data_IF_396213015370
#
_entry.id   IF_396213015370
#
_cell.length_a   1.000
_cell.length_b   1.000
_cell.length_c   1.000
_cell.angle_alpha   90.00
_cell.angle_beta   90.00
_cell.angle_gamma   90.00
#
_symmetry.space_group_name_H-M   'P 1'
#
loop_
_entity.id
_entity.type
_entity.pdbx_description
1 polymer ?
#
# COMPACT_ATOMS: atom_id res chain seq x y z
N UNK A 1 -2.20 -15.12 -4.81
CA UNK A 1 -1.54 -14.93 -3.85
C UNK A 1 -2.17 -14.12 -2.60
N UNK A 2 -2.75 -13.09 -3.14
CA UNK A 2 -3.68 -12.23 -2.09
C UNK A 2 -4.54 -13.34 -1.11
N UNK A 3 -5.24 -13.71 -2.05
CA UNK A 3 -6.82 -14.43 -0.59
C UNK A 3 -5.73 -15.62 -0.06
N UNK A 4 -4.75 -16.38 -0.90
CA UNK A 4 -4.01 -17.51 0.05
C UNK A 4 -3.57 -16.68 0.73
N UNK A 5 -2.75 -15.27 1.33
CA UNK A 5 -2.41 -14.71 2.92
C UNK A 5 -3.69 -14.40 3.12
N UNK A 6 -4.63 -14.19 2.99
CA UNK A 6 -6.02 -13.86 3.80
C UNK A 6 -6.47 -14.97 4.69
N UNK A 7 -6.39 -16.49 3.88
CA UNK A 7 -6.42 -17.54 4.52
C UNK A 7 -5.56 -17.80 5.30
N UNK A 8 -4.28 -17.69 5.16
CA UNK A 8 -3.25 -17.77 5.86
C UNK A 8 -3.51 -17.57 7.46
N UNK A 9 -3.74 -16.25 7.41
CA UNK A 9 -3.34 -15.48 8.18
C UNK A 9 -4.61 -15.73 9.50
N UNK A 10 -5.86 -16.17 8.54
CA UNK A 10 -7.37 -16.71 9.45
C UNK A 10 -7.06 -17.99 10.26
N UNK A 11 -6.17 -18.97 9.26
CA UNK A 11 -5.89 -19.99 9.52
C UNK A 11 -4.66 -20.54 11.00
N UNK A 12 -3.46 -19.62 10.22
CA UNK A 12 -2.13 -19.66 11.07
C UNK A 12 -1.46 -18.81 11.95
N UNK A 13 -2.63 -17.16 12.00
CA UNK A 13 -2.22 -16.43 12.37
C UNK A 13 -2.07 -16.55 14.03
N UNK A 14 -1.25 -15.64 14.68
CA UNK A 14 -1.04 -15.66 15.71
C UNK A 14 -1.95 -14.24 16.48
N UNK A 15 -2.05 -14.06 17.53
CA UNK A 15 -3.22 -13.20 17.81
C UNK A 15 -2.38 -12.18 19.17
N UNK A 16 -2.79 -10.73 18.87
CA UNK A 16 -2.12 -9.38 19.33
C UNK A 16 -3.12 -8.94 19.54
N UNK A 17 -3.10 -8.03 20.73
CA UNK A 17 -3.71 -6.78 21.19
C UNK A 17 -2.86 -6.06 20.65
N UNK A 18 -2.79 -4.53 19.84
CA UNK A 18 -2.40 -3.50 19.84
C UNK A 18 -3.25 -2.51 20.06
N UNK A 19 -3.14 -1.17 20.07
CA UNK A 19 -3.64 0.02 20.21
C UNK A 19 -5.00 0.24 19.73
N UNK A 20 -5.26 -0.64 18.59
CA UNK A 20 -6.37 -0.11 17.64
C UNK A 20 -7.42 -1.94 17.76
N UNK A 21 -6.88 -2.84 18.42
CA UNK A 21 -7.96 -3.64 18.96
C UNK A 21 -6.83 -4.71 18.72
N UNK A 22 -7.95 -5.82 18.92
CA UNK A 22 -6.93 -7.11 18.12
C UNK A 22 -6.60 -7.80 17.40
N UNK A 23 -5.69 -8.19 16.85
CA UNK A 23 -5.38 -8.64 15.52
C UNK A 23 -4.75 -10.18 15.31
N UNK A 24 -4.88 -10.81 13.88
CA UNK A 24 -4.62 -11.99 13.88
C UNK A 24 -3.44 -11.74 12.72
N UNK A 25 -2.35 -12.50 12.94
CA UNK A 25 -1.39 -11.61 12.23
C UNK A 25 0.12 -12.84 11.87
N UNK A 26 0.56 -12.25 10.44
CA UNK A 26 1.91 -13.09 10.48
C UNK A 26 2.79 -11.94 10.21
N UNK A 27 4.40 -13.09 10.24
CA UNK A 27 5.85 -12.13 10.34
C UNK A 27 6.16 -12.46 9.12
N UNK A 28 7.05 -11.96 7.89
CA UNK A 28 7.79 -11.76 6.80
C UNK A 28 6.82 -12.40 6.14
N UNK A 29 5.73 -12.25 5.62
CA UNK A 29 5.06 -12.77 4.68
C UNK A 29 5.36 -12.11 3.50
N UNK A 30 5.54 -12.18 2.07
CA UNK A 30 6.02 -11.96 0.56
C UNK A 30 4.73 -12.52 -0.32
N UNK A 31 4.45 -11.16 -1.08
CA UNK A 31 3.37 -11.61 -1.88
C UNK A 31 3.82 -10.90 -3.57
N UNK A 32 3.71 -11.73 -4.27
CA UNK A 32 4.44 -11.42 -5.90
C UNK A 32 2.98 -11.45 -6.41
N UNK A 33 2.60 -10.72 -7.45
CA UNK A 33 1.20 -9.94 -7.65
C UNK A 33 1.16 -9.92 -9.29
N UNK A 34 1.30 -10.08 -10.18
CA UNK A 34 1.20 -10.58 -11.66
C UNK A 34 0.05 -9.32 -12.22
N UNK A 35 0.09 -8.25 -13.33
CA UNK A 35 -0.78 -7.48 -13.54
C UNK A 35 -2.42 -8.22 -13.39
N UNK A 36 -2.81 -9.32 -13.66
CA UNK A 36 -4.15 -10.36 -13.75
C UNK A 36 -4.16 -10.61 -11.80
N UNK A 37 -3.59 -10.18 -10.65
CA UNK A 37 -3.66 -10.63 -10.02
C UNK A 37 -4.39 -9.32 -9.28
N UNK A 38 -3.67 -8.29 -9.67
CA UNK A 38 -3.84 -7.15 -9.41
C UNK A 38 -5.31 -6.65 -9.95
N UNK A 39 -6.05 -6.80 -10.97
CA UNK A 39 -7.21 -6.21 -11.54
C UNK A 39 -8.10 -7.57 -10.63
N UNK A 40 -8.12 -8.08 -10.20
CA UNK A 40 -8.79 -9.41 -9.55
C UNK A 40 -8.56 -8.61 -7.90
N UNK A 41 -7.69 -8.03 -7.43
CA UNK A 41 -8.09 -7.51 -6.44
C UNK A 41 -9.19 -6.25 -6.15
N UNK A 42 -8.50 -5.28 -7.16
CA UNK A 42 -9.12 -4.21 -7.59
C UNK A 42 -11.15 -4.61 -7.52
N UNK A 43 -11.12 -5.49 -8.54
CA UNK A 43 -12.27 -5.38 -8.93
C UNK A 43 -13.66 -6.37 -7.58
N UNK A 44 -12.73 -7.04 -6.91
CA UNK A 44 -13.47 -7.86 -5.49
C UNK A 44 -12.99 -6.75 -4.30
N UNK A 45 -12.35 -6.14 -4.28
CA UNK A 45 -12.41 -5.17 -3.12
C UNK A 45 -12.96 -3.42 -3.09
N UNK A 46 -13.99 -3.34 -2.44
CA UNK A 46 -14.55 -1.74 -2.46
C UNK A 46 -13.90 -1.10 -1.89
N UNK A 47 -12.78 -1.28 -3.00
CA UNK A 47 -11.24 0.27 -2.45
C UNK A 47 -11.68 1.58 -3.44
N UNK A 48 -11.69 2.99 -2.87
CA UNK A 48 -12.52 4.11 -2.70
C UNK A 48 -10.92 4.43 -4.17
N UNK A 49 -11.23 3.93 -4.97
CA UNK A 49 -9.99 4.02 -6.12
C UNK A 49 -9.70 5.39 -6.68
N UNK A 50 -10.96 6.53 -6.62
CA UNK A 50 -11.23 7.95 -6.96
C UNK A 50 -10.06 8.53 -6.17
N UNK A 51 -9.89 8.57 -5.00
CA UNK A 51 -9.57 9.06 -3.50
C UNK A 51 -8.48 8.68 -3.76
N UNK A 52 -8.33 7.55 -3.61
CA UNK A 52 -6.53 6.78 -3.96
C UNK A 52 -5.72 7.15 -4.79
N UNK A 53 -6.50 7.70 -5.81
CA UNK A 53 -6.28 8.21 -7.44
C UNK A 53 -5.61 9.61 -6.66
N UNK A 54 -6.50 10.62 -6.15
CA UNK A 54 -6.15 11.77 -5.54
C UNK A 54 -4.96 11.75 -4.63
N UNK A 55 -5.26 10.81 -3.85
CA UNK A 55 -4.44 11.09 -2.49
C UNK A 55 -3.33 10.86 -2.84
N UNK A 56 -2.90 10.08 -3.87
CA UNK A 56 -0.88 9.74 -4.81
C UNK A 56 -0.93 11.09 -5.51
N UNK A 57 -1.89 11.54 -5.70
CA UNK A 57 -1.48 12.65 -6.38
C UNK A 57 -0.99 14.21 -5.82
N UNK A 58 -1.78 14.18 -4.62
CA UNK A 58 -1.65 14.98 -3.22
C UNK A 58 -0.17 14.95 -2.68
N UNK A 59 0.35 13.61 -2.37
CA UNK A 59 1.38 13.14 -1.89
C UNK A 59 2.53 13.36 -2.90
N UNK A 60 2.60 13.03 -4.05
CA UNK A 60 3.58 13.54 -5.15
C UNK A 60 4.12 14.98 -5.10
N UNK A 61 2.55 15.59 -4.84
CA UNK A 61 2.78 16.97 -4.75
C UNK A 61 3.47 17.76 -3.13
N UNK A 62 3.78 16.76 -2.41
CA UNK A 62 4.28 17.37 -1.13
C UNK A 62 3.23 17.96 -0.21
N UNK A 63 1.77 17.74 -0.41
CA UNK A 63 0.91 18.25 0.16
C UNK A 63 0.72 17.86 1.48
N UNK A 64 0.98 18.71 2.66
CA UNK A 64 1.03 18.02 3.99
C UNK A 64 -0.32 18.49 4.87
N UNK A 65 -1.20 19.59 4.26
CA UNK A 65 -2.31 20.15 4.86
C UNK A 65 -3.43 19.35 4.90
N UNK A 66 -3.90 18.45 5.90
CA UNK A 66 -4.99 17.42 6.06
C UNK A 66 -6.18 18.01 5.14
N UNK A 67 -6.41 19.43 5.84
CA UNK A 67 -7.65 20.10 5.39
C UNK A 67 -7.95 19.66 3.53
N UNK A 68 -6.56 19.70 2.64
CA UNK A 68 -6.77 19.25 1.28
C UNK A 68 -6.78 17.93 1.04
N UNK A 69 -6.58 16.83 1.68
CA UNK A 69 -7.28 16.12 2.03
C UNK A 69 -8.48 15.79 1.98
N UNK A 70 -9.28 15.97 3.22
CA UNK A 70 -10.55 16.31 3.28
C UNK A 70 -11.54 17.16 1.88
N UNK A 71 -11.01 17.89 1.63
CA UNK A 71 -11.84 18.60 0.44
C UNK A 71 -11.75 17.55 -1.11
N UNK A 72 -10.69 16.73 -0.84
CA UNK A 72 -11.00 15.61 -1.63
C UNK A 72 -12.00 14.56 -1.44
N UNK A 73 -12.46 14.69 -0.02
CA UNK A 73 -12.93 13.65 0.13
C UNK A 73 -12.26 12.76 1.05
N UNK A 74 -11.10 12.45 1.58
CA UNK A 74 -10.06 11.89 1.86
C UNK A 74 -9.85 12.29 3.65
N UNK A 75 -10.63 10.75 4.13
CA UNK A 75 -11.17 11.15 5.55
C UNK A 75 -9.81 10.33 6.96
N UNK A 76 -9.25 9.42 6.01
CA UNK A 76 -8.50 8.52 6.87
C UNK A 76 -7.55 9.28 7.58
N UNK A 77 -6.89 10.48 7.38
CA UNK A 77 -6.03 11.28 7.72
C UNK A 77 -6.01 12.09 9.27
N UNK A 78 -7.94 12.03 9.31
CA UNK A 78 -8.63 13.12 10.26
C UNK A 78 -7.54 12.83 11.65
N UNK A 79 -7.27 11.66 11.92
CA UNK A 79 -6.79 11.18 13.25
C UNK A 79 -5.13 11.95 13.39
N UNK A 80 -4.60 12.62 12.11
CA UNK A 80 -3.20 13.17 11.98
C UNK A 80 -3.63 14.65 12.55
N UNK A 81 -4.82 15.52 12.96
CA UNK A 81 -4.92 16.43 13.28
C UNK A 81 -4.53 17.29 11.84
N UNK A 82 -3.94 18.47 12.01
CA UNK A 82 -3.37 19.54 10.71
C UNK A 82 -2.90 19.59 9.75
N UNK A 83 -1.64 18.88 10.26
CA UNK A 83 -0.69 18.34 9.34
C UNK A 83 0.50 16.74 9.25
N UNK A 84 0.49 16.90 8.22
CA UNK A 84 1.29 15.05 7.82
C UNK A 84 2.50 15.65 8.17
N UNK A 85 3.19 15.10 8.97
CA UNK A 85 4.40 15.14 9.31
C UNK A 85 5.16 14.20 9.56
N UNK A 86 6.12 14.13 8.44
CA UNK A 86 7.22 12.82 8.40
C UNK A 86 6.34 11.61 7.82
N UNK A 87 5.08 11.96 7.07
CA UNK A 87 4.46 10.99 6.50
C UNK A 87 4.50 10.96 5.13
N UNK A 88 3.82 9.75 4.20
CA UNK A 88 3.98 9.94 2.95
C UNK A 88 4.31 11.52 1.69
N UNK A 89 3.53 12.17 2.24
CA UNK A 89 3.94 13.57 1.34
C UNK A 89 5.52 13.82 0.99
N UNK A 90 5.92 13.61 2.89
CA UNK A 90 7.42 14.39 2.82
C UNK A 90 8.11 13.40 1.80
N UNK A 91 7.82 12.21 1.35
CA UNK A 91 8.88 11.47 0.43
C UNK A 91 8.51 11.57 -0.63
N UNK A 92 7.04 11.54 -1.03
CA UNK A 92 6.49 11.25 -2.19
C UNK A 92 6.94 12.39 -3.38
N UNK A 93 7.06 13.61 -2.77
CA UNK A 93 7.29 14.24 -3.69
C UNK A 93 8.37 13.99 -4.79
N UNK A 94 9.50 13.20 -4.07
CA UNK A 94 10.57 12.91 -4.60
C UNK A 94 10.35 11.45 -5.79
N UNK A 95 9.46 11.21 -5.67
CA UNK A 95 8.60 9.94 -6.90
C UNK A 95 9.30 10.70 -8.33
N UNK A 96 8.10 12.01 -8.90
CA UNK A 96 8.28 12.58 -9.92
C UNK A 96 9.57 12.77 -10.27
N UNK A 97 10.39 13.09 -9.97
CA UNK A 97 11.64 13.41 -10.44
C UNK A 97 12.65 11.57 -11.23
N UNK A 98 11.77 10.87 -9.90
CA UNK A 98 12.82 9.44 -10.10
C UNK A 98 12.26 8.53 -11.37
N UNK A 99 10.76 8.96 -11.10
CA UNK A 99 10.15 8.25 -12.77
C UNK A 99 10.53 9.10 -14.10
N UNK A 100 10.66 10.64 -14.10
CA UNK A 100 11.09 11.53 -15.52
C UNK A 100 12.26 10.54 -15.87
N UNK A 101 13.46 9.40 -14.65
CA UNK A 101 14.83 9.85 -14.39
C UNK A 101 14.59 8.26 -15.04
N UNK A 102 14.03 7.44 -14.57
CA UNK A 102 13.25 6.18 -14.95
C UNK A 102 12.97 5.97 -16.68
N UNK A 103 12.36 6.78 -17.15
CA UNK A 103 11.44 7.19 -18.55
C UNK A 103 12.65 7.68 -19.38
N UNK A 104 13.45 8.72 -19.13
CA UNK A 104 14.67 8.73 -20.02
C UNK A 104 15.92 7.83 -19.93
N UNK A 105 15.88 7.12 -18.48
CA UNK A 105 16.94 6.00 -18.99
C UNK A 105 17.04 5.09 -19.21
N UNK A 106 15.59 4.08 -19.14
CA UNK A 106 14.86 2.74 -19.55
C UNK A 106 16.10 1.87 -19.40
N UNK A 107 17.01 1.56 -18.39
CA UNK A 107 17.72 0.50 -18.18
C UNK A 107 18.27 -0.09 -16.87
N UNK A 108 18.15 -1.05 -16.55
CA UNK A 108 18.43 -2.00 -15.34
C UNK A 108 19.25 -1.06 -14.33
N UNK A 109 18.97 -0.45 -13.38
CA UNK A 109 19.98 0.05 -12.25
C UNK A 109 19.36 -0.41 -10.96
N UNK A 110 20.22 -0.07 -9.94
CA UNK A 110 19.61 -0.57 -8.57
C UNK A 110 19.37 0.91 -7.31
N UNK A 111 19.50 2.10 -8.36
CA UNK A 111 19.21 3.22 -7.75
C UNK A 111 18.36 3.82 -8.00
N UNK A 112 17.22 3.04 -8.46
CA UNK A 112 15.73 3.60 -8.36
C UNK A 112 15.41 3.09 -7.41
N UNK A 113 15.23 3.90 -6.64
CA UNK A 113 14.80 3.23 -4.88
C UNK A 113 13.98 4.94 -4.26
N UNK A 114 12.81 4.63 -4.09
CA UNK A 114 12.11 5.83 -3.00
C UNK A 114 12.09 5.07 -1.76
N UNK A 115 12.89 5.76 -0.76
CA UNK A 115 13.04 5.51 0.86
C UNK A 115 11.85 6.35 1.49
N UNK A 116 10.83 5.82 2.38
CA UNK A 116 9.99 6.48 3.06
C UNK A 116 10.25 6.08 4.49
N UNK A 117 10.47 7.41 5.23
CA UNK A 117 10.86 7.11 6.23
C UNK A 117 12.44 7.50 6.97
N UNK A 118 12.56 7.77 8.08
CA UNK A 118 13.68 7.70 8.76
C UNK A 118 14.34 7.13 9.59
N UNK A 119 15.33 6.65 10.49
CA UNK A 119 15.57 6.23 11.58
C UNK A 119 15.95 6.39 12.63
N UNK A 120 15.39 5.85 13.46
CA UNK A 120 14.51 6.50 15.08
C UNK A 120 13.34 6.97 14.79
N UNK A 121 12.51 6.99 13.72
CA UNK A 121 10.83 7.82 13.62
C UNK A 121 9.79 7.43 14.47
N UNK A 122 9.46 8.26 16.05
CA UNK A 122 8.42 7.93 16.73
C UNK A 122 7.52 8.84 15.80
N UNK A 123 6.64 8.39 15.30
CA UNK A 123 5.19 8.47 14.64
C UNK A 123 4.49 8.09 14.62
N UNK A 124 2.94 8.69 14.98
CA UNK A 124 1.76 7.55 14.82
C UNK A 124 1.54 8.03 13.22
N UNK A 125 2.19 8.80 12.43
CA UNK A 125 2.75 8.92 10.83
C UNK A 125 3.13 8.25 10.02
N UNK A 126 4.12 8.16 10.28
CA UNK A 126 5.59 7.16 9.37
C UNK A 126 4.63 6.30 8.72
N UNK A 127 5.13 6.52 7.62
CA UNK A 127 4.87 5.49 6.35
C UNK A 127 4.36 3.62 6.71
N UNK A 128 3.85 3.36 6.92
CA UNK A 128 3.81 1.77 6.65
C UNK A 128 4.54 0.76 5.46
N UNK A 129 4.76 1.97 4.40
CA UNK A 129 5.57 1.25 3.45
C UNK A 129 7.02 2.06 3.30
N UNK A 130 7.84 1.39 3.58
CA UNK A 130 9.51 1.76 4.01
C UNK A 130 10.39 2.34 2.96
N UNK A 131 10.21 1.57 1.83
CA UNK A 131 10.78 1.57 0.69
C UNK A 131 9.68 1.20 -0.60
N UNK A 132 9.93 1.89 -2.24
CA UNK A 132 10.01 0.99 -3.37
C UNK A 132 10.83 1.24 -3.94
N UNK A 133 11.38 0.12 -4.58
CA UNK A 133 12.29 -0.20 -5.97
C UNK A 133 12.06 -0.23 -7.08
N UNK A 134 12.23 0.16 -8.03
CA UNK A 134 12.21 0.01 -9.74
C UNK A 134 12.92 -0.77 -10.38
N UNK A 135 13.13 -1.94 -10.95
CA UNK A 135 13.90 -2.67 -11.36
C UNK A 135 12.84 -2.95 -12.79
N UNK A 136 14.16 -2.78 -14.00
CA UNK A 136 13.92 -2.97 -15.17
C UNK A 136 14.70 -4.28 -15.65
N UNK A 137 13.33 -5.58 -15.76
CA UNK A 137 13.96 -6.60 -16.20
C UNK A 137 13.59 -6.92 -17.38
N UNK A 138 14.28 -7.68 -18.66
CA UNK A 138 13.85 -7.78 -20.19
C UNK A 138 13.19 -6.68 -20.77
N UNK A 139 13.34 -5.99 -19.93
CA UNK A 139 12.65 -4.31 -21.17
C UNK A 139 10.95 -4.34 -19.69
N UNK A 140 10.58 -5.33 -19.15
CA UNK A 140 9.73 -5.06 -18.55
C UNK A 140 9.88 -4.21 -16.79
N UNK A 141 8.92 -3.41 -16.12
CA UNK A 141 9.02 -3.00 -15.01
C UNK A 141 8.99 -4.27 -13.49
N UNK A 142 9.70 -4.23 -12.99
CA UNK A 142 9.47 -4.90 -11.85
C UNK A 142 9.41 -3.97 -10.57
N UNK A 143 8.24 -3.70 -9.81
CA UNK A 143 8.20 -3.21 -8.58
C UNK A 143 8.25 -4.34 -7.32
N UNK A 144 9.44 -3.64 -6.35
CA UNK A 144 9.73 -4.22 -5.18
C UNK A 144 9.27 -2.92 -3.91
N UNK A 145 8.33 -3.53 -2.79
CA UNK A 145 8.29 -2.99 -1.70
C UNK A 145 8.23 -3.79 -0.61
N UNK A 146 8.62 -2.65 0.34
CA UNK A 146 8.76 -3.21 1.89
C UNK A 146 7.63 -2.47 2.31
N UNK A 147 7.07 -3.34 3.45
CA UNK A 147 6.12 -2.68 4.39
C UNK A 147 6.03 -3.14 5.92
N UNK A 148 6.34 -2.21 6.52
CA UNK A 148 6.58 -2.67 8.07
C UNK A 148 5.39 -3.21 9.01
N UNK A 149 4.62 -2.85 8.45
CA UNK A 149 2.88 -3.16 8.89
C UNK A 149 2.06 -3.02 7.96
N UNK A 150 1.01 -4.05 7.52
CA UNK A 150 -0.08 -3.70 6.52
C UNK A 150 -1.47 -4.44 7.19
N UNK A 151 -2.47 -3.79 7.35
CA UNK A 151 -3.78 -4.13 7.30
C UNK A 151 -4.05 -4.89 6.02
N UNK A 152 -4.15 -6.27 6.13
CA UNK A 152 -4.50 -7.26 5.08
C UNK A 152 -5.64 -6.99 4.16
N UNK A 153 -6.51 -6.25 4.69
CA UNK A 153 -8.01 -5.50 4.26
C UNK A 153 -8.29 -4.63 3.93
N UNK A 154 -7.68 -3.69 4.66
CA UNK A 154 -7.72 -2.16 4.40
C UNK A 154 -6.59 -1.04 3.69
N UNK A 155 -5.49 -1.39 4.32
CA UNK A 155 -4.00 -0.76 4.00
C UNK A 155 -3.28 -1.43 2.83
N UNK A 156 -3.60 -2.78 2.82
CA UNK A 156 -2.45 -3.50 1.86
C UNK A 156 -3.55 -3.12 0.45
N UNK A 157 -4.38 -3.42 0.31
CA UNK A 157 -5.49 -3.65 -1.49
C UNK A 157 -5.38 -1.34 -1.48
N UNK A 158 -5.02 -0.81 -0.94
CA UNK A 158 -4.67 0.46 -0.94
C UNK A 158 -3.11 0.71 -1.55
N UNK A 159 -2.42 0.23 -0.95
CA UNK A 159 -1.21 0.23 -1.10
C UNK A 159 -0.81 -0.09 -2.58
N UNK A 160 -1.29 -1.55 -2.29
CA UNK A 160 -1.02 -2.38 -4.13
C UNK A 160 -1.59 -1.09 -5.18
N UNK A 161 -2.53 -0.31 -4.92
CA UNK A 161 -3.02 -0.18 -5.83
C UNK A 161 -2.57 1.31 -6.35
N UNK A 162 -1.41 2.13 -4.89
CA UNK A 162 -0.62 2.89 -5.09
C UNK A 162 0.36 2.76 -5.72
N UNK A 163 1.28 1.46 -5.61
CA UNK A 163 2.06 0.61 -6.59
C UNK A 163 2.07 0.76 -7.68
N UNK A 164 0.41 -0.16 -8.22
CA UNK A 164 0.15 0.20 -9.38
C UNK A 164 -0.01 1.61 -10.04
N UNK A 165 -0.77 2.39 -9.37
CA UNK A 165 -0.30 3.86 -10.06
C UNK A 165 0.75 4.35 -10.52
N UNK A 166 2.14 4.20 -9.23
CA UNK A 166 3.41 4.71 -9.77
C UNK A 166 3.41 3.60 -11.34
N UNK A 167 3.59 2.66 -11.23
CA UNK A 167 4.22 1.62 -11.88
C UNK A 167 3.81 1.82 -13.30
N UNK A 168 2.33 2.20 -13.61
CA UNK A 168 1.54 3.52 -14.69
C UNK A 168 1.92 4.50 -14.90
N UNK A 169 3.24 5.18 -14.44
CA UNK A 169 3.91 6.28 -14.67
C UNK A 169 4.94 6.04 -15.48
N UNK A 170 6.01 4.43 -15.56
CA UNK A 170 6.60 4.41 -16.35
C UNK A 170 6.38 3.63 -17.21
N UNK A 171 6.98 4.49 -18.59
CA UNK A 171 6.78 4.01 -19.31
C UNK A 171 7.37 3.14 -20.16
N UNK A 172 6.94 1.74 -19.42
CA UNK A 172 7.19 0.08 -19.77
C UNK A 172 6.04 -0.44 -19.40
N UNK A 173 6.13 -2.08 -20.07
CA UNK A 173 5.09 -2.83 -19.75
C UNK A 173 5.35 -3.63 -17.62
N UNK A 174 4.14 -3.56 -17.25
CA UNK A 174 4.48 -3.77 -15.47
C UNK A 174 4.64 -5.54 -16.00
N UNK A 175 5.38 -6.10 -15.09
CA UNK A 175 6.00 -7.52 -14.96
C UNK A 175 5.32 -7.83 -13.75
N UNK A 176 5.55 -7.45 -12.61
CA UNK A 176 4.71 -7.59 -11.76
C UNK A 176 5.06 -6.84 -10.33
N UNK A 177 4.37 -6.91 -9.19
CA UNK A 177 4.75 -6.44 -8.14
C UNK A 177 4.85 -7.05 -6.93
N UNK A 178 6.15 -7.47 -5.81
CA UNK A 178 6.47 -7.65 -5.10
C UNK A 178 6.37 -6.81 -3.98
N UNK A 179 5.56 -7.54 -2.93
CA UNK A 179 5.34 -7.06 -1.74
C UNK A 179 5.89 -8.01 -0.35
N UNK A 180 7.32 -6.89 0.10
CA UNK A 180 7.87 -8.09 1.53
C UNK A 180 7.13 -7.30 2.96
N UNK A 181 6.23 -7.84 3.18
CA UNK A 181 5.39 -7.51 4.50
C UNK A 181 6.40 -7.81 6.03
N UNK A 182 6.60 -7.31 6.44
CA UNK A 182 7.28 -7.39 8.10
C UNK A 182 6.39 -7.78 8.89
N UNK A 183 4.87 -7.38 9.32
CA UNK A 183 3.33 -7.59 9.80
C UNK A 183 2.62 -7.40 9.04
N UNK A 184 1.63 -8.44 8.43
CA UNK A 184 0.43 -8.42 7.92
C UNK A 184 -0.69 -8.91 8.61
N UNK A 185 -1.57 -7.95 9.28
CA UNK A 185 -2.71 -8.54 9.82
C UNK A 185 -4.35 -8.39 9.29
N UNK A 186 -5.10 -9.28 10.26
CA UNK A 186 -6.49 -9.11 9.84
C UNK A 186 -6.64 -8.31 11.34
N UNK A 187 -7.77 -7.62 11.52
CA UNK A 187 -8.21 -6.89 12.66
C UNK A 187 -9.66 -7.84 12.81
N UNK A 188 -9.95 -8.32 13.84
CA UNK A 188 -10.92 -8.65 14.48
C UNK A 188 -12.35 -8.64 13.86
N UNK A 189 -12.73 -7.23 14.05
CA UNK A 189 -14.29 -6.76 13.63
C UNK A 189 -14.10 -7.25 12.12
N UNK A 190 -13.14 -7.63 10.91
CA UNK A 190 -13.37 -7.50 9.76
C UNK A 190 -13.06 -9.14 9.78
N UNK A 191 -13.09 -10.12 10.23
CA UNK A 191 -12.28 -11.50 10.39
C UNK A 191 -14.26 -12.36 9.29
N UNK A 192 -14.86 -12.05 9.75
CA UNK A 192 -16.21 -12.37 9.19
C UNK A 192 -16.61 -11.69 7.85
N UNK A 193 -16.32 -10.86 7.69
CA UNK A 193 -16.11 -10.07 6.31
C UNK A 193 -14.80 -10.29 5.20
N UNK A 194 -13.87 -10.98 5.98
CA UNK A 194 -12.56 -11.22 5.25
C UNK A 194 -13.05 -12.84 4.89
N UNK A 195 -13.69 -13.62 5.52
CA UNK A 195 -14.39 -14.88 5.35
C UNK A 195 -15.76 -14.93 3.44
N UNK A 196 -16.47 -14.13 4.13
CA UNK A 196 -17.06 -13.45 2.80
C UNK A 196 -16.44 -13.22 1.54
N UNK A 197 -15.45 -12.55 1.87
CA UNK A 197 -14.19 -12.30 0.53
C UNK A 197 -13.94 -13.44 0.02
N UNK A 198 -13.27 -14.12 0.80
CA UNK A 198 -12.68 -15.56 0.79
C UNK A 198 -13.68 -16.16 0.12
N UNK A 199 -14.91 -16.34 -0.03
CA UNK A 199 -16.29 -17.14 -0.70
C UNK A 199 -16.81 -17.12 -1.72
N UNK A 200 -16.19 -15.80 -2.79
CA UNK A 200 -16.16 -15.19 -3.89
C UNK A 200 -17.43 -13.52 -3.61
N UNK A 201 -17.95 -13.14 -2.20
CA UNK A 201 -18.26 -12.16 -2.30
C UNK A 201 -18.11 -10.91 -2.85
N UNK A 202 -17.99 -9.90 -3.72
CA UNK A 202 -17.28 -8.79 -3.98
C UNK A 202 -17.86 -7.27 -3.16
N UNK A 203 -16.80 -6.70 -3.46
CA UNK A 203 -17.15 -5.32 -3.31
C UNK A 203 -17.55 -5.13 -2.06
N UNK A 204 -16.99 -6.09 -0.73
CA UNK A 204 -17.13 -6.11 0.60
C UNK A 204 -16.18 -4.60 0.98
N UNK A 205 -17.28 -3.93 2.15
CA UNK A 205 -16.74 -2.97 2.76
C UNK A 205 -16.62 -3.43 3.83
N UNK A 206 -15.32 -3.29 4.41
CA UNK A 206 -14.75 -3.31 5.81
C UNK A 206 -14.60 -2.50 6.43
N UNK A 207 -14.82 -2.16 7.98
CA UNK A 207 -14.80 -1.60 8.84
C UNK A 207 -13.68 -0.59 9.51
N UNK A 208 -13.64 0.39 8.99
CA UNK A 208 -12.73 1.52 9.30
C UNK A 208 -12.76 1.82 10.53
N UNK A 209 -13.50 1.52 11.74
CA UNK A 209 -12.91 1.92 13.37
C UNK A 209 -12.25 1.04 13.78
N UNK A 210 -11.19 1.14 13.40
CA UNK A 210 -9.68 0.01 14.24
C UNK A 210 -9.02 0.85 14.73
#
# INVERSE_FOLDING_TARGET
MYYQTLDKILQTGKIQTNRKGRIKYLLNERLMLTPADLLDIFESHGIARKKLKEELKLFMQGVRDVEKYKEAGITWWDYCGHTLVNSYPTYFEKLPPLITRINREKRNSKNYVLFLGETGMESNQAPCQSLVQFQIDEGELVLSAYQRSSDANLGLPADIYHLYLMARQVELPLKSITLDLGNVHIYENNIDRTLELLSGVENIKFDLNV
#
